data_IF_855463251863
#
_entry.id   IF_855463251863
#
_cell.length_a   1.000
_cell.length_b   1.000
_cell.length_c   1.000
_cell.angle_alpha   90.00
_cell.angle_beta   90.00
_cell.angle_gamma   90.00
#
_symmetry.space_group_name_H-M   'P 1'
#
loop_
_entity.id
_entity.type
_entity.pdbx_description
1 polymer ?
#
# COMPACT_ATOMS: atom_id res chain seq x y z
N UNK A 1 65.79 16.34 55.26
CA UNK A 1 64.21 15.63 55.28
C UNK A 1 64.51 15.35 53.75
N UNK A 2 64.21 14.02 53.32
CA UNK A 2 63.92 13.67 51.64
C UNK A 2 62.90 13.58 51.23
N UNK A 3 62.30 14.29 49.85
CA UNK A 3 61.54 13.78 49.25
C UNK A 3 61.80 13.48 47.89
N UNK A 4 61.97 12.54 47.52
CA UNK A 4 62.05 12.11 46.20
C UNK A 4 60.98 12.30 45.19
N UNK A 5 61.29 12.95 44.03
CA UNK A 5 59.64 13.55 43.60
C UNK A 5 59.59 12.70 41.98
N UNK A 6 59.44 11.20 41.97
CA UNK A 6 58.98 10.28 41.13
C UNK A 6 57.97 10.41 40.45
N UNK A 7 58.69 10.83 38.63
CA UNK A 7 57.34 11.45 38.07
C UNK A 7 56.82 10.09 37.60
N UNK A 8 55.13 9.79 37.51
CA UNK A 8 54.65 8.88 36.99
C UNK A 8 54.15 8.75 35.76
N UNK A 9 54.76 8.28 34.68
CA UNK A 9 54.38 7.34 32.75
C UNK A 9 53.09 7.53 32.72
N UNK A 10 52.55 9.26 32.33
CA UNK A 10 51.09 9.18 32.09
C UNK A 10 51.04 8.72 30.60
N UNK A 11 51.84 7.84 29.84
CA UNK A 11 51.98 7.67 28.23
C UNK A 11 51.02 6.46 28.42
N UNK A 12 50.68 5.59 29.21
CA UNK A 12 49.94 4.45 29.39
C UNK A 12 48.32 4.76 29.02
N UNK A 13 47.90 5.62 29.16
CA UNK A 13 46.64 5.97 28.95
C UNK A 13 45.69 5.95 27.88
N UNK A 14 47.07 6.59 26.46
CA UNK A 14 46.05 6.54 25.26
C UNK A 14 46.31 5.01 24.59
N UNK A 15 46.77 4.35 25.18
CA UNK A 15 47.05 3.23 24.46
C UNK A 15 46.03 1.58 24.49
N UNK A 16 44.93 2.16 25.46
CA UNK A 16 43.66 1.31 25.71
C UNK A 16 42.36 1.98 24.76
N UNK A 17 42.53 1.98 23.82
CA UNK A 17 41.16 2.51 22.46
C UNK A 17 40.93 1.55 22.10
N UNK A 18 41.33 -0.26 22.66
CA UNK A 18 40.66 -1.24 21.90
C UNK A 18 39.85 -2.13 23.36
N UNK A 19 38.42 -2.20 22.94
CA UNK A 19 38.12 -2.83 23.67
C UNK A 19 36.70 -2.86 24.54
N UNK A 20 36.14 -1.77 24.57
CA UNK A 20 34.83 -1.82 25.22
C UNK A 20 33.38 -2.55 24.84
N UNK A 21 33.35 -3.42 24.97
CA UNK A 21 32.00 -4.49 24.92
C UNK A 21 30.96 -3.35 25.60
N UNK A 22 29.58 -3.56 24.37
CA UNK A 22 28.26 -4.21 24.75
C UNK A 22 27.81 -3.22 25.97
N UNK A 23 27.39 -1.88 25.91
CA UNK A 23 26.71 -1.14 26.68
C UNK A 23 25.56 -1.94 26.28
N UNK A 24 24.53 -2.89 27.29
CA UNK A 24 23.39 -3.52 26.83
C UNK A 24 21.88 -2.14 26.98
N UNK A 25 21.15 -1.89 26.19
CA UNK A 25 19.89 -1.80 25.81
C UNK A 25 19.78 -0.49 26.62
N UNK A 26 20.10 0.77 25.99
CA UNK A 26 19.44 1.71 26.12
C UNK A 26 17.75 1.62 25.92
N UNK A 27 16.93 1.30 26.96
CA UNK A 27 15.45 0.63 26.93
C UNK A 27 14.83 1.04 25.60
N UNK A 28 14.85 0.61 25.20
CA UNK A 28 13.95 0.36 23.93
C UNK A 28 12.45 2.34 24.53
N UNK A 29 12.52 2.43 24.09
CA UNK A 29 11.44 3.51 24.24
C UNK A 29 10.55 3.16 22.81
N UNK A 30 9.87 2.14 23.39
CA UNK A 30 8.79 2.12 22.28
C UNK A 30 8.01 3.60 22.26
N UNK A 31 8.39 4.18 21.18
CA UNK A 31 7.20 5.12 21.04
C UNK A 31 5.85 4.79 20.51
N UNK A 32 5.08 4.68 21.49
CA UNK A 32 3.71 4.04 21.43
C UNK A 32 3.46 4.14 20.16
N UNK A 33 3.75 2.98 19.80
CA UNK A 33 2.98 3.13 17.98
C UNK A 33 1.69 3.80 18.06
N UNK A 34 1.52 4.78 17.05
CA UNK A 34 0.02 5.00 16.82
C UNK A 34 -0.42 4.17 16.40
N UNK A 35 -1.59 3.48 16.79
CA UNK A 35 -2.18 2.58 16.74
C UNK A 35 -3.49 2.98 15.44
N UNK A 36 -3.37 2.96 14.10
CA UNK A 36 -4.38 3.30 13.27
C UNK A 36 -5.53 2.22 13.00
N UNK A 37 -6.12 2.37 13.77
CA UNK A 37 -7.68 1.51 13.77
C UNK A 37 -8.37 1.51 12.98
N UNK A 38 -8.22 0.78 11.45
CA UNK A 38 -9.38 1.47 9.97
C UNK A 38 -10.48 0.45 10.83
N UNK A 39 -11.32 1.17 10.19
CA UNK A 39 -12.85 0.24 9.95
C UNK A 39 -12.53 -0.83 9.30
N UNK A 40 -13.69 -2.36 9.84
CA UNK A 40 -13.32 -3.35 9.05
C UNK A 40 -14.22 -2.88 7.51
N UNK A 41 -15.53 -2.21 7.45
CA UNK A 41 -16.27 -1.40 6.23
C UNK A 41 -14.73 -0.49 5.36
N UNK A 42 -14.29 -0.24 6.13
CA UNK A 42 -13.17 1.00 5.33
C UNK A 42 -12.16 -0.17 4.55
N UNK A 43 -11.97 -1.46 5.13
CA UNK A 43 -10.99 -2.11 4.71
C UNK A 43 -11.80 -3.09 3.37
N UNK A 44 -12.75 -3.15 3.61
CA UNK A 44 -13.36 -4.10 2.53
C UNK A 44 -13.60 -3.16 1.13
N UNK A 45 -14.05 -2.02 1.79
CA UNK A 45 -13.70 -0.65 -0.04
C UNK A 45 -12.78 -0.58 -0.21
N UNK A 46 -11.66 -0.50 0.65
CA UNK A 46 -10.31 -0.40 -0.14
C UNK A 46 -9.55 -1.82 -0.86
N UNK A 47 -10.19 -2.60 -0.64
CA UNK A 47 -10.23 -3.64 -1.39
C UNK A 47 -10.83 -3.94 -2.67
N UNK A 48 -12.07 -3.85 -2.30
CA UNK A 48 -12.79 -3.04 -3.96
C UNK A 48 -12.70 -2.43 -4.53
N UNK A 49 -12.41 -1.18 -4.28
CA UNK A 49 -11.50 0.06 -5.51
C UNK A 49 -9.92 -0.51 -5.49
N UNK A 50 -9.22 -1.29 -5.02
CA UNK A 50 -7.81 -2.21 -5.67
C UNK A 50 -8.41 -2.99 -6.43
N UNK A 51 -9.44 -3.72 -6.17
CA UNK A 51 -9.76 -4.85 -7.71
C UNK A 51 -10.70 -3.99 -8.45
N UNK A 52 -11.56 -2.82 -8.56
CA UNK A 52 -11.88 -1.73 -9.66
C UNK A 52 -10.24 -1.39 -10.46
N UNK A 53 -9.71 -1.03 -10.04
CA UNK A 53 -8.12 -0.31 -10.67
C UNK A 53 -7.60 -1.76 -11.36
N UNK A 54 -7.04 -2.52 -10.55
CA UNK A 54 -6.29 -3.71 -11.75
C UNK A 54 -7.66 -4.07 -12.61
N UNK A 55 -8.53 -3.98 -12.77
CA UNK A 55 -9.30 -4.12 -14.13
C UNK A 55 -8.73 -3.95 -15.58
N UNK A 56 -8.77 -4.50 -16.34
CA UNK A 56 -8.79 -3.84 -17.80
C UNK A 56 -9.96 -2.70 -18.39
N UNK A 57 -9.57 -1.67 -18.56
CA UNK A 57 -10.10 -0.70 -19.00
C UNK A 57 -11.30 -1.08 -19.82
N UNK A 58 -11.06 -2.29 -20.85
CA UNK A 58 -11.51 -2.92 -22.12
C UNK A 58 -11.90 -4.41 -21.46
N UNK A 59 -13.43 -4.83 -21.21
CA UNK A 59 -13.17 -6.75 -21.11
C UNK A 59 -13.31 -6.92 -22.94
N UNK A 60 -12.09 -7.43 -23.26
CA UNK A 60 -12.15 -8.33 -24.60
C UNK A 60 -13.06 -9.63 -24.33
N UNK A 61 -13.13 -9.97 -23.18
CA UNK A 61 -14.38 -11.28 -23.29
C UNK A 61 -15.81 -10.86 -23.97
N UNK A 62 -16.44 -9.51 -23.30
CA UNK A 62 -17.39 -9.68 -23.55
C UNK A 62 -17.30 -8.56 -25.15
N UNK A 63 -16.55 -8.32 -25.77
CA UNK A 63 -16.45 -7.26 -27.35
C UNK A 63 -16.17 -8.79 -28.08
N UNK A 64 -15.17 -9.77 -27.86
CA UNK A 64 -15.32 -10.96 -28.65
C UNK A 64 -16.78 -11.97 -28.78
N UNK A 65 -17.26 -12.10 -27.53
CA UNK A 65 -18.69 -12.69 -27.52
C UNK A 65 -19.80 -11.77 -28.77
N UNK A 66 -19.72 -10.67 -28.53
CA UNK A 66 -20.38 -9.90 -29.18
C UNK A 66 -20.18 -9.59 -30.92
N UNK A 67 -19.07 -9.77 -30.87
CA UNK A 67 -18.68 -9.92 -32.44
C UNK A 67 -18.95 -11.31 -32.95
N UNK A 68 -18.70 -12.60 -32.16
CA UNK A 68 -18.68 -13.68 -32.33
C UNK A 68 -20.55 -13.54 -32.88
N UNK A 69 -21.33 -12.91 -31.84
CA UNK A 69 -22.96 -12.92 -32.15
C UNK A 69 -23.25 -12.57 -33.32
N UNK A 70 -22.66 -10.98 -33.52
CA UNK A 70 -22.64 -10.32 -34.62
C UNK A 70 -22.32 -11.01 -36.09
N UNK A 71 -20.94 -11.48 -36.12
CA UNK A 71 -20.25 -12.78 -36.93
C UNK A 71 -21.66 -13.84 -37.59
N UNK A 72 -22.09 -14.58 -36.49
CA UNK A 72 -23.11 -15.36 -36.69
C UNK A 72 -24.24 -14.99 -37.42
N UNK A 73 -25.09 -13.51 -37.52
CA UNK A 73 -26.45 -13.43 -37.59
C UNK A 73 -26.88 -13.51 -36.59
N UNK A 74 -26.79 -13.65 -35.06
CA UNK A 74 -27.49 -14.27 -33.94
C UNK A 74 -27.42 -12.84 -33.01
N UNK A 75 -27.36 -11.84 -33.65
CA UNK A 75 -27.10 -10.63 -32.90
C UNK A 75 -28.24 -9.78 -33.32
N UNK A 76 -29.43 -10.37 -32.10
CA UNK A 76 -30.71 -9.69 -32.65
C UNK A 76 -31.17 -8.72 -31.64
N UNK A 77 -31.07 -7.32 -32.04
CA UNK A 77 -31.73 -6.34 -31.13
C UNK A 77 -33.19 -5.94 -31.76
N UNK A 78 -33.82 -5.73 -30.30
CA UNK A 78 -35.33 -5.57 -30.00
C UNK A 78 -35.66 -3.96 -30.12
N UNK A 79 -36.55 -3.23 -30.80
CA UNK A 79 -36.71 -1.95 -31.22
C UNK A 79 -37.09 -1.59 -29.26
N UNK A 80 -38.06 -2.27 -29.06
CA UNK A 80 -38.31 -1.96 -27.79
C UNK A 80 -37.02 -1.70 -26.46
N UNK A 81 -36.41 -2.73 -26.47
CA UNK A 81 -34.95 -2.68 -25.45
C UNK A 81 -33.99 -1.48 -26.24
N UNK A 82 -33.92 -1.13 -27.12
CA UNK A 82 -33.43 -0.06 -27.56
C UNK A 82 -33.80 1.30 -26.73
N UNK A 83 -35.13 1.78 -26.67
CA UNK A 83 -36.16 2.61 -26.75
C UNK A 83 -35.85 2.79 -25.03
N UNK A 84 -36.03 1.71 -24.45
CA UNK A 84 -35.88 1.63 -23.27
C UNK A 84 -34.14 2.16 -22.79
N UNK A 85 -33.65 1.70 -23.14
CA UNK A 85 -31.96 2.24 -23.17
C UNK A 85 -31.83 3.15 -23.59
N UNK A 86 -32.38 3.90 -24.31
CA UNK A 86 -32.53 5.49 -24.69
C UNK A 86 -32.76 6.22 -23.18
N UNK A 87 -34.26 5.92 -22.93
CA UNK A 87 -34.98 6.76 -21.93
C UNK A 87 -33.99 6.25 -20.95
N UNK A 88 -33.89 5.47 -20.13
CA UNK A 88 -33.14 5.06 -18.93
C UNK A 88 -32.14 6.21 -18.93
N UNK A 89 -30.93 6.06 -20.37
CA UNK A 89 -30.08 7.01 -20.40
C UNK A 89 -29.92 8.14 -20.02
N UNK A 90 -31.38 8.87 -20.49
CA UNK A 90 -31.78 10.47 -20.65
C UNK A 90 -31.90 10.61 -19.18
N UNK A 91 -32.52 9.55 -18.47
CA UNK A 91 -33.64 9.59 -17.06
C UNK A 91 -32.08 9.48 -15.92
N UNK A 92 -31.75 9.13 -16.11
CA UNK A 92 -30.12 8.86 -15.41
C UNK A 92 -29.12 9.91 -15.56
N UNK A 93 -29.18 10.74 -16.46
CA UNK A 93 -28.43 11.72 -16.47
C UNK A 93 -28.85 13.44 -15.62
N UNK A 94 -30.38 13.08 -15.29
CA UNK A 94 -30.98 13.88 -14.53
C UNK A 94 -31.01 14.12 -13.38
N UNK A 95 -29.66 13.57 -12.91
CA UNK A 95 -29.40 13.47 -11.25
C UNK A 95 -28.15 14.55 -11.12
#
# INVERSE_FOLDING_TARGET
>A
MKVWGEIPKILGIYENQKSVKKIEAASEIKSKKDVVSISSHAKDLQTVIKAIKDMPDIRQDKVSEISLRFKTGVYNVDGKETADKILKSVLDKKV
#
